data_IF_176569249527
#
_entry.id   IF_176569249527
#
_cell.length_a   1.000
_cell.length_b   1.000
_cell.length_c   1.000
_cell.angle_alpha   90.00
_cell.angle_beta   90.00
_cell.angle_gamma   90.00
#
_symmetry.space_group_name_H-M   'P 1'
#
loop_
_entity.id
_entity.type
_entity.pdbx_description
1 polymer ?
#
# COMPACT_ATOMS: atom_id res chain seq x y z
N UNK A 1 4.54 -19.35 6.03
CA UNK A 1 4.16 -18.19 5.11
C UNK A 1 3.49 -18.54 3.51
N UNK A 2 2.55 -18.27 3.56
CA UNK A 2 1.60 -18.62 2.35
C UNK A 2 0.81 -16.99 2.35
N UNK A 3 1.48 -16.99 0.95
CA UNK A 3 0.61 -15.81 0.46
C UNK A 3 -0.97 -15.52 0.78
N UNK A 4 -1.88 -16.71 1.24
CA UNK A 4 -3.01 -17.07 1.07
C UNK A 4 -3.70 -15.70 2.69
N UNK A 5 -2.46 -16.38 3.49
CA UNK A 5 -2.05 -15.48 5.02
C UNK A 5 -2.46 -13.83 4.44
N UNK A 6 -1.23 -13.28 3.98
CA UNK A 6 -1.42 -12.10 3.28
C UNK A 6 -2.68 -11.18 2.51
N UNK A 7 -3.32 -12.92 1.96
CA UNK A 7 -4.32 -12.08 1.25
C UNK A 7 -5.53 -12.19 1.80
N UNK A 8 -5.96 -13.31 2.70
CA UNK A 8 -6.61 -13.12 4.40
C UNK A 8 -6.90 -11.87 4.66
N UNK A 9 -5.57 -11.30 5.53
CA UNK A 9 -5.34 -10.57 6.30
C UNK A 9 -6.16 -9.20 5.54
N UNK A 10 -5.64 -9.05 4.21
CA UNK A 10 -6.22 -7.48 3.72
C UNK A 10 -7.34 -7.77 3.52
N UNK A 11 -8.03 -8.79 2.82
CA UNK A 11 -9.20 -9.10 2.69
C UNK A 11 -10.54 -8.71 4.09
N UNK A 12 -10.04 -9.56 4.79
CA UNK A 12 -11.09 -9.26 5.87
C UNK A 12 -10.37 -8.10 6.84
N UNK A 13 -9.91 -6.94 6.68
CA UNK A 13 -9.46 -6.49 7.28
C UNK A 13 -8.86 -5.96 8.95
N UNK A 14 -7.98 -7.72 8.99
CA UNK A 14 -7.24 -7.56 9.85
C UNK A 14 -5.97 -6.79 10.44
N UNK A 15 -5.78 -5.98 11.04
CA UNK A 15 -4.68 -5.00 12.00
C UNK A 15 -4.37 -5.57 12.45
N UNK A 16 -3.20 -5.11 13.21
CA UNK A 16 -2.10 -5.69 14.19
C UNK A 16 -2.44 -4.60 15.24
N UNK A 17 -2.99 -5.35 16.45
CA UNK A 17 -3.03 -5.02 17.59
C UNK A 17 -1.96 -4.81 18.88
N UNK A 18 -2.00 -4.01 19.72
CA UNK A 18 -0.78 -3.15 20.34
C UNK A 18 -0.74 -4.37 21.34
N UNK A 19 0.67 -4.73 21.82
CA UNK A 19 0.66 -6.25 22.75
C UNK A 19 0.49 -5.58 24.23
N UNK A 20 0.89 -4.47 24.55
CA UNK A 20 0.38 -3.56 26.10
C UNK A 20 -0.52 -2.10 25.86
N UNK A 21 -1.13 -1.90 26.98
CA UNK A 21 -2.15 -0.23 26.82
C UNK A 21 -1.00 0.30 26.84
N UNK A 22 0.74 0.12 26.84
CA UNK A 22 1.32 1.25 26.65
C UNK A 22 2.34 1.21 25.32
N UNK A 23 2.13 0.79 24.69
CA UNK A 23 2.08 0.47 23.45
C UNK A 23 0.92 1.01 22.54
N UNK A 24 0.05 1.22 23.03
CA UNK A 24 -1.42 1.77 22.51
C UNK A 24 -1.18 3.19 21.58
N UNK A 25 -0.40 4.41 21.72
CA UNK A 25 0.27 5.36 21.60
C UNK A 25 1.14 5.05 20.42
N UNK A 26 1.79 4.49 20.28
CA UNK A 26 3.15 3.73 19.03
C UNK A 26 2.37 3.24 18.26
N UNK A 27 1.51 2.50 18.36
CA UNK A 27 0.75 1.76 17.08
C UNK A 27 -0.78 2.79 16.91
N UNK A 28 -0.84 3.70 17.00
CA UNK A 28 -1.71 5.15 16.61
C UNK A 28 -0.88 6.13 16.02
N UNK A 29 0.59 5.97 16.22
CA UNK A 29 1.43 7.14 15.51
C UNK A 29 1.90 6.06 14.39
N UNK A 30 2.01 4.82 14.36
CA UNK A 30 2.08 4.31 13.34
C UNK A 30 1.01 3.77 12.24
N UNK A 31 -0.11 4.23 12.45
CA UNK A 31 -1.36 4.25 11.83
C UNK A 31 -1.46 5.82 10.85
N UNK A 32 -1.26 6.46 11.76
CA UNK A 32 -1.06 7.72 11.28
C UNK A 32 0.40 7.64 9.97
N UNK A 33 1.13 7.37 10.76
CA UNK A 33 2.06 7.65 9.33
C UNK A 33 2.10 6.67 8.42
N UNK A 34 1.49 5.60 8.61
CA UNK A 34 0.73 4.83 7.49
C UNK A 34 -0.23 5.29 6.64
N UNK A 35 -0.60 6.59 6.79
CA UNK A 35 -1.34 7.14 5.59
C UNK A 35 -1.20 8.28 5.33
N UNK A 36 0.17 8.71 5.40
CA UNK A 36 1.09 9.58 4.93
C UNK A 36 2.15 8.91 4.10
N UNK A 37 2.93 8.38 4.35
CA UNK A 37 3.97 6.56 4.20
C UNK A 37 3.00 5.71 4.00
N UNK A 38 2.82 5.12 2.50
CA UNK A 38 2.05 4.02 2.42
C UNK A 38 2.97 3.18 2.84
N UNK A 39 2.39 1.83 3.82
CA UNK A 39 3.28 0.79 4.11
C UNK A 39 4.43 1.02 5.24
N UNK A 40 4.73 2.16 5.11
CA UNK A 40 5.67 2.16 6.32
C UNK A 40 5.64 2.19 7.54
N UNK A 41 4.53 2.48 8.50
CA UNK A 41 3.89 2.24 9.26
C UNK A 41 3.30 0.07 9.90
N UNK A 42 2.76 -0.36 8.43
CA UNK A 42 2.73 -1.67 8.64
C UNK A 42 4.11 -2.57 8.81
N UNK A 43 5.17 -1.65 7.91
CA UNK A 43 6.50 -2.97 7.99
C UNK A 43 7.07 -2.09 9.24
N UNK A 44 7.21 -1.29 9.76
CA UNK A 44 7.82 -0.78 11.16
C UNK A 44 6.92 -1.85 12.05
N UNK A 45 5.79 -1.77 12.35
CA UNK A 45 4.31 -3.14 13.07
C UNK A 45 5.27 -4.16 12.88
N UNK A 46 5.43 -5.04 11.58
CA UNK A 46 5.69 -6.53 11.23
C UNK A 46 7.30 -6.66 12.03
N UNK A 47 8.10 -5.32 11.87
CA UNK A 47 9.34 -5.51 13.12
C UNK A 47 9.52 -5.77 14.05
N UNK A 48 8.47 -5.06 14.68
CA UNK A 48 8.21 -4.47 16.51
C UNK A 48 7.39 -6.60 16.46
N UNK A 49 6.83 -7.11 15.82
CA UNK A 49 6.13 -8.02 16.35
C UNK A 49 6.61 -9.00 15.74
N UNK A 50 8.07 -9.38 14.86
CA UNK A 50 8.29 -10.33 13.95
C UNK A 50 7.26 -10.82 13.20
N UNK A 51 6.35 -10.17 12.77
CA UNK A 51 5.51 -10.59 11.92
C UNK A 51 5.43 -10.20 10.40
N UNK A 52 6.27 -11.34 9.65
CA UNK A 52 6.50 -11.24 8.10
C UNK A 52 5.28 -10.68 7.69
N UNK A 53 3.63 -11.71 7.82
CA UNK A 53 2.76 -10.82 7.14
C UNK A 53 2.29 -9.38 7.04
N UNK A 54 2.93 -9.09 8.39
CA UNK A 54 1.99 -7.39 8.43
C UNK A 54 3.19 -6.68 7.70
N UNK A 55 4.52 -7.23 7.60
CA UNK A 55 5.42 -6.73 6.37
C UNK A 55 4.95 -6.42 4.66
N UNK A 56 4.88 -7.80 4.79
CA UNK A 56 4.51 -7.79 3.59
C UNK A 56 3.26 -6.77 3.08
N UNK A 57 2.29 -6.94 3.93
CA UNK A 57 1.06 -6.20 3.40
C UNK A 57 1.62 -4.65 3.61
N UNK A 58 2.86 -4.29 4.52
CA UNK A 58 3.18 -2.95 3.79
C UNK A 58 4.08 -2.84 3.15
N UNK A 59 4.92 -3.75 2.28
CA UNK A 59 5.35 -3.85 1.13
C UNK A 59 4.28 -3.69 0.19
N UNK A 60 3.03 -4.23 -0.26
CA UNK A 60 2.02 -4.41 -0.92
C UNK A 60 1.51 -3.18 -1.40
N UNK A 61 1.50 -2.21 -0.07
CA UNK A 61 0.61 -1.28 0.44
C UNK A 61 1.78 -0.11 -0.80
N UNK A 62 3.19 -0.58 -0.40
CA UNK A 62 4.38 0.58 -1.10
C UNK A 62 3.77 0.65 -2.81
N UNK A 63 3.43 -1.02 -3.04
CA UNK A 63 3.63 -1.05 -4.83
C UNK A 63 2.46 -0.29 -5.01
N UNK A 64 1.03 -0.45 -4.36
CA UNK A 64 0.11 -0.29 -4.76
C UNK A 64 0.00 1.60 -5.73
N UNK A 65 0.49 2.21 -4.60
CA UNK A 65 0.45 3.65 -5.27
C UNK A 65 0.97 3.81 -6.20
N UNK A 66 2.27 3.58 -6.39
CA UNK A 66 3.12 3.86 -7.30
C UNK A 66 2.62 2.63 -8.80
N UNK A 67 2.04 1.67 -8.96
CA UNK A 67 1.29 1.12 -9.97
C UNK A 67 0.23 1.89 -10.42
N UNK A 68 -0.55 2.27 -9.70
CA UNK A 68 -1.45 3.43 -9.84
C UNK A 68 -1.01 4.52 -10.34
N UNK A 69 -0.05 5.06 -10.16
CA UNK A 69 0.71 6.31 -10.78
C UNK A 69 0.84 6.30 -12.18
N UNK A 70 1.66 4.93 -12.26
CA UNK A 70 1.97 4.68 -13.59
C UNK A 70 1.20 4.72 -14.49
N UNK A 71 -0.33 3.61 -14.09
CA UNK A 71 -1.62 3.45 -14.96
C UNK A 71 -1.46 4.84 -15.03
N UNK A 72 -1.73 6.02 -14.31
CA UNK A 72 -2.06 7.24 -14.50
C UNK A 72 -1.38 8.01 -15.83
N UNK A 73 -0.21 7.89 -15.99
CA UNK A 73 0.52 8.65 -16.57
C UNK A 73 0.53 8.03 -18.00
N UNK A 74 0.22 6.88 -18.39
CA UNK A 74 0.19 5.67 -19.49
C UNK A 74 -1.55 6.52 -19.95
N UNK A 75 -2.39 6.56 -19.16
CA UNK A 75 -3.38 6.86 -19.66
C UNK A 75 -3.11 8.66 -19.99
N UNK A 76 -2.65 9.64 -19.00
CA UNK A 76 -2.42 11.08 -19.69
C UNK A 76 -1.76 10.98 -20.93
N UNK A 77 -0.64 9.87 -21.06
CA UNK A 77 0.09 9.93 -22.64
C UNK A 77 -0.98 9.62 -23.61
N UNK A 78 -1.67 8.48 -23.84
CA UNK A 78 -2.61 7.98 -24.86
C UNK A 78 -3.69 9.26 -24.78
N UNK A 79 -4.25 10.15 -23.99
CA UNK A 79 -4.95 11.44 -24.24
C UNK A 79 -4.23 12.25 -25.30
N UNK A 80 -2.94 12.28 -24.44
CA UNK A 80 -2.42 13.59 -25.60
C UNK A 80 -2.02 12.82 -26.49
N UNK A 81 -1.90 12.02 -27.00
CA UNK A 81 -1.18 11.56 -28.44
C UNK A 81 -2.56 11.48 -29.24
N UNK A 82 -3.74 10.77 -29.10
CA UNK A 82 -4.89 10.89 -29.33
C UNK A 82 -5.66 12.38 -30.00
N UNK A 83 -5.02 13.64 -28.87
CA UNK A 83 -5.71 14.80 -29.11
C UNK A 83 -4.46 15.69 -30.07
N UNK A 84 -3.30 15.12 -30.23
CA UNK A 84 -2.10 15.81 -31.18
C UNK A 84 -2.11 15.24 -32.45
N UNK A 85 -2.82 13.99 -32.59
CA UNK A 85 -2.52 13.38 -34.01
C UNK A 85 -3.75 12.92 -34.13
N UNK A 86 -4.27 14.26 -35.82
CA UNK A 86 -5.44 14.22 -36.08
C UNK A 86 -6.22 12.70 -36.74
N UNK A 87 -7.39 12.10 -36.47
CA UNK A 87 -7.68 10.95 -37.26
C UNK A 87 -7.92 11.08 -38.82
N UNK A 88 -7.00 11.53 -39.38
CA UNK A 88 -7.54 12.16 -40.67
C UNK A 88 -6.40 11.09 -41.60
N UNK A 89 -5.48 10.26 -41.09
CA UNK A 89 -4.44 9.43 -42.27
C UNK A 89 -4.58 7.90 -41.45
N UNK A 90 -5.54 7.26 -40.78
CA UNK A 90 -5.64 6.05 -41.09
C UNK A 90 -6.90 5.39 -41.46
#
# INVERSE_FOLDING_TARGET
MSASDVFQRTLHFRVPEPPSPKDKAAYILLGILNCFFFGLGMIVIGFMQSDVVNMMIGVLQLLLPIVGWIWAVVWGVMIVVRSLVPSSNI
#
